data_IF_519895817151
#
_entry.id   IF_519895817151
#
_cell.length_a   1.000
_cell.length_b   1.000
_cell.length_c   1.000
_cell.angle_alpha   90.00
_cell.angle_beta   90.00
_cell.angle_gamma   90.00
#
_symmetry.space_group_name_H-M   'P 1'
#
loop_
_entity.id
_entity.type
_entity.pdbx_description
1 polymer ?
#
# COMPACT_ATOMS: atom_id res chain seq x y z
N UNK A 1 14.20 -15.30 5.95
CA UNK A 1 14.14 -14.38 4.50
C UNK A 1 13.58 -13.15 5.35
N UNK A 2 15.04 -12.45 5.30
CA UNK A 2 14.75 -11.07 5.65
C UNK A 2 13.79 -9.95 4.58
N UNK A 3 13.34 -9.05 5.40
CA UNK A 3 12.35 -8.18 4.95
C UNK A 3 13.21 -7.63 3.33
N UNK A 4 12.46 -8.10 2.60
CA UNK A 4 12.49 -7.47 0.98
C UNK A 4 12.31 -6.19 1.39
N UNK A 5 13.52 -5.39 1.25
CA UNK A 5 12.80 -3.76 1.09
C UNK A 5 13.13 -3.48 -0.40
N UNK A 6 12.16 -3.52 -1.08
CA UNK A 6 12.12 -3.51 -2.43
C UNK A 6 11.22 -2.19 -2.71
N UNK A 7 10.88 -1.63 -2.21
CA UNK A 7 10.52 -0.09 -2.17
C UNK A 7 10.85 0.72 -1.05
N UNK A 8 11.29 2.13 -0.84
CA UNK A 8 11.09 3.12 -0.26
C UNK A 8 9.65 3.70 -0.29
N UNK A 9 9.27 3.89 1.27
CA UNK A 9 7.67 4.20 1.27
C UNK A 9 7.75 5.53 1.98
N UNK A 10 6.92 6.83 1.14
CA UNK A 10 6.42 7.85 2.29
C UNK A 10 4.72 8.24 2.41
N UNK A 11 4.70 8.98 3.62
CA UNK A 11 3.37 9.40 3.69
C UNK A 11 3.19 10.48 3.32
N UNK A 12 2.39 11.15 2.46
CA UNK A 12 2.46 12.25 2.51
C UNK A 12 0.99 12.69 3.40
N UNK A 13 0.34 13.98 3.67
CA UNK A 13 -0.86 14.00 4.09
C UNK A 13 -1.02 16.11 4.53
N UNK A 14 -2.30 16.26 4.18
CA UNK A 14 -1.86 18.03 4.55
C UNK A 14 -1.26 18.80 5.69
N UNK A 15 -1.93 18.53 6.49
CA UNK A 15 -1.16 18.33 7.76
C UNK A 15 0.51 18.92 8.23
N UNK A 16 0.99 17.15 7.40
CA UNK A 16 2.27 16.64 7.72
C UNK A 16 2.79 15.74 8.68
N UNK A 17 1.10 15.76 10.06
CA UNK A 17 0.79 14.73 10.66
C UNK A 17 -0.25 13.46 9.73
N UNK A 18 0.04 12.42 10.39
CA UNK A 18 -1.41 11.26 9.96
C UNK A 18 -1.94 10.85 11.30
N UNK A 19 -3.09 11.11 11.30
CA UNK A 19 -3.76 10.40 12.43
C UNK A 19 -5.10 9.45 11.90
N UNK A 20 -4.98 8.36 12.44
CA UNK A 20 -6.33 7.36 11.91
C UNK A 20 -7.71 8.35 11.29
N UNK A 21 -8.06 8.05 9.83
CA UNK A 21 -8.95 8.47 9.18
C UNK A 21 -8.93 9.81 8.26
N UNK A 22 -7.45 10.36 8.71
CA UNK A 22 -7.03 11.60 8.04
C UNK A 22 -7.16 11.22 6.25
N UNK A 23 -7.66 11.96 5.64
CA UNK A 23 -7.63 11.97 4.04
C UNK A 23 -7.79 13.87 4.26
N UNK A 24 -7.74 14.06 2.85
CA UNK A 24 -6.72 13.41 1.46
C UNK A 24 -5.22 12.91 2.16
N UNK A 25 -5.05 11.64 1.71
CA UNK A 25 -3.65 11.48 1.64
C UNK A 25 -2.74 10.78 0.16
N UNK A 26 -1.53 10.69 0.57
CA UNK A 26 -0.50 10.19 -0.62
C UNK A 26 0.18 9.37 0.04
N UNK A 27 0.39 7.75 -0.11
CA UNK A 27 1.49 7.04 -0.50
C UNK A 27 2.10 6.72 -1.23
N UNK A 28 3.79 7.24 -1.37
CA UNK A 28 4.75 6.99 -2.50
C UNK A 28 5.19 5.55 -2.28
N UNK A 29 5.15 5.07 -3.11
CA UNK A 29 6.72 3.89 -3.02
C UNK A 29 7.17 3.66 -4.39
N UNK A 30 8.57 4.33 -3.80
CA UNK A 30 9.75 4.24 -4.59
C UNK A 30 10.29 2.98 -5.07
N UNK A 31 10.06 2.12 -5.98
CA UNK A 31 10.93 0.58 -6.14
C UNK A 31 12.05 0.85 -6.83
N UNK A 32 12.87 -0.22 -6.05
CA UNK A 32 14.71 -0.55 -6.25
C UNK A 32 14.47 -1.83 -7.16
N UNK A 33 13.28 -2.47 -6.81
CA UNK A 33 13.56 -4.19 -7.73
C UNK A 33 12.35 -3.90 -8.49
N UNK A 34 12.38 -4.52 -9.54
CA UNK A 34 10.87 -4.76 -10.30
C UNK A 34 10.18 -5.99 -9.71
N UNK A 35 8.77 -5.40 -9.91
CA UNK A 35 7.65 -6.19 -9.51
C UNK A 35 6.61 -6.52 -10.71
N UNK A 36 6.29 -7.79 -10.93
CA UNK A 36 5.44 -8.01 -11.59
C UNK A 36 4.08 -7.64 -11.59
N UNK A 37 2.93 -6.56 -12.21
CA UNK A 37 1.74 -6.25 -12.07
C UNK A 37 0.52 -7.61 -11.15
N UNK A 38 0.60 -8.62 -12.08
CA UNK A 38 0.36 -9.39 -11.37
C UNK A 38 0.24 -10.24 -10.28
N UNK A 39 1.66 -9.92 -9.39
CA UNK A 39 2.12 -10.51 -7.99
C UNK A 39 1.93 -9.27 -6.82
N UNK A 40 1.88 -8.28 -7.79
CA UNK A 40 1.40 -6.96 -7.13
C UNK A 40 0.17 -7.15 -6.64
N UNK A 41 -1.11 -7.19 -7.45
CA UNK A 41 -2.15 -7.96 -7.28
C UNK A 41 -3.03 -8.77 -6.40
N UNK A 42 -1.90 -10.06 -6.72
CA UNK A 42 -1.90 -11.44 -5.40
C UNK A 42 -1.62 -10.76 -4.27
N UNK A 43 -0.08 -10.16 -4.16
CA UNK A 43 0.40 -9.53 -2.84
C UNK A 43 -0.67 -8.43 -1.65
N UNK A 44 -1.77 -8.35 -2.46
CA UNK A 44 -3.05 -6.83 -1.70
C UNK A 44 -3.70 -8.17 -0.86
N UNK A 45 -4.07 -9.02 -2.26
CA UNK A 45 -5.27 -9.95 -1.52
C UNK A 45 -4.74 -10.46 -0.16
N UNK A 46 -3.50 -11.40 -0.09
CA UNK A 46 -2.93 -11.73 0.33
C UNK A 46 -2.45 -11.26 1.80
N UNK A 47 -2.38 -9.69 1.90
CA UNK A 47 -2.03 -8.72 2.90
C UNK A 47 -3.17 -8.57 3.65
N UNK A 48 -4.49 -8.47 2.88
CA UNK A 48 -5.77 -8.04 3.27
C UNK A 48 -6.05 -8.91 4.45
N UNK A 49 -5.72 -10.36 3.88
CA UNK A 49 -6.41 -11.87 4.21
C UNK A 49 -5.71 -11.95 5.90
N UNK A 50 -4.13 -11.46 5.85
CA UNK A 50 -3.30 -11.28 6.83
C UNK A 50 -3.42 -10.33 7.81
N UNK A 51 -4.25 -9.06 7.35
CA UNK A 51 -4.54 -8.24 8.35
C UNK A 51 -6.08 -8.29 8.66
N UNK A 52 -6.62 -9.14 8.44
CA UNK A 52 -8.11 -9.55 8.95
C UNK A 52 -9.15 -9.04 8.24
N UNK A 53 -9.23 -7.97 7.08
CA UNK A 53 -9.86 -6.97 6.38
C UNK A 53 -10.94 -8.18 6.26
N UNK A 54 -12.05 -8.01 5.92
CA UNK A 54 -13.42 -8.46 5.49
C UNK A 54 -13.74 -7.51 4.43
N UNK A 55 -13.25 -7.80 3.21
CA UNK A 55 -14.37 -7.19 1.93
C UNK A 55 -15.45 -8.50 1.33
N UNK A 56 -16.80 -8.07 0.59
CA UNK A 56 -17.25 -8.49 0.04
C UNK A 56 -16.60 -9.52 -1.16
N UNK A 57 -16.59 -10.48 -0.75
CA UNK A 57 -15.75 -11.90 -1.77
C UNK A 57 -15.87 -11.41 -2.94
N UNK A 58 -16.92 -11.15 -3.74
CA UNK A 58 -17.45 -10.98 -5.29
C UNK A 58 -16.55 -10.20 -5.60
N UNK A 59 -16.68 -8.88 -5.06
CA UNK A 59 -15.91 -7.69 -5.31
C UNK A 59 -14.40 -7.42 -4.73
N UNK A 60 -14.13 -8.16 -4.35
CA UNK A 60 -12.82 -8.55 -4.11
C UNK A 60 -11.90 -9.35 -4.87
N UNK A 61 -12.48 -10.25 -5.48
CA UNK A 61 -12.33 -11.33 -6.33
C UNK A 61 -12.37 -10.40 -7.98
N UNK A 62 -13.39 -9.77 -7.86
CA UNK A 62 -13.57 -8.69 -9.29
C UNK A 62 -11.97 -7.61 -9.53
N UNK A 63 -11.81 -7.11 -8.36
CA UNK A 63 -11.01 -6.21 -8.15
C UNK A 63 -9.45 -6.65 -8.68
N UNK A 64 -9.15 -7.88 -7.99
CA UNK A 64 -8.11 -8.59 -8.01
C UNK A 64 -8.12 -9.01 -9.37
N UNK A 65 -8.80 -9.64 -10.40
CA UNK A 65 -9.22 -10.42 -11.33
C UNK A 65 -8.56 -9.08 -12.14
N UNK A 66 -9.08 -7.63 -11.91
CA UNK A 66 -8.99 -6.72 -13.04
C UNK A 66 -7.36 -6.63 -12.77
N UNK A 67 -7.22 -5.50 -11.65
CA UNK A 67 -5.97 -5.17 -10.97
C UNK A 67 -4.81 -6.51 -11.84
N UNK A 68 -4.93 -7.61 -12.07
CA UNK A 68 -3.73 -9.11 -12.45
C UNK A 68 -3.80 -8.76 -14.01
N UNK A 69 -5.04 -8.20 -14.82
CA UNK A 69 -5.09 -7.96 -16.27
C UNK A 69 -4.63 -6.32 -16.43
N UNK A 70 -4.71 -5.86 -16.04
CA UNK A 70 -4.21 -4.64 -16.43
C UNK A 70 -3.41 -3.59 -15.54
N UNK A 71 -2.83 -4.05 -14.15
CA UNK A 71 -2.24 -3.51 -14.06
C UNK A 71 -0.25 -3.68 -14.01
N UNK A 72 0.07 -2.85 -14.46
CA UNK A 72 1.10 -2.44 -15.17
C UNK A 72 2.48 -3.45 -14.50
N UNK A 73 3.22 -3.90 -15.17
CA UNK A 73 4.59 -4.09 -14.64
C UNK A 73 5.77 -3.44 -13.89
N UNK A 74 6.00 -3.20 -12.68
CA UNK A 74 6.93 -2.18 -12.39
C UNK A 74 8.34 -2.51 -12.28
N UNK A 75 9.03 -1.27 -12.70
CA UNK A 75 10.67 -1.44 -12.39
C UNK A 75 11.39 -0.76 -11.75
N UNK A 76 12.45 -1.42 -11.81
CA UNK A 76 13.59 -0.56 -10.55
C UNK A 76 13.79 1.11 -11.07
N UNK A 77 13.44 2.13 -9.79
CA UNK A 77 13.02 3.31 -10.06
C UNK A 77 11.48 3.92 -10.41
N UNK A 78 11.10 2.88 -10.15
CA UNK A 78 9.19 3.52 -10.51
C UNK A 78 9.20 3.88 -9.51
N UNK A 79 8.25 5.08 -9.84
CA UNK A 79 7.17 5.61 -8.51
C UNK A 79 5.63 5.22 -8.64
N UNK A 80 5.43 4.24 -7.98
CA UNK A 80 3.90 4.16 -7.74
C UNK A 80 3.01 4.93 -6.45
N UNK A 81 2.52 5.42 -6.89
CA UNK A 81 1.76 6.92 -5.75
C UNK A 81 0.31 6.29 -5.53
N UNK A 82 -0.25 5.84 -4.62
CA UNK A 82 -2.02 5.68 -4.19
C UNK A 82 -2.31 7.12 -3.35
N UNK A 83 -3.10 7.64 -3.94
CA UNK A 83 -4.18 8.94 -3.82
C UNK A 83 -5.29 8.29 -3.03
N UNK A 84 -5.33 8.44 -1.69
CA UNK A 84 -6.62 8.16 -0.94
C UNK A 84 -7.14 9.54 -0.40
N UNK A 85 -8.83 9.53 -1.10
CA UNK A 85 -9.51 10.62 -0.86
C UNK A 85 -10.30 10.37 0.07
N UNK A 86 -11.46 10.85 0.55
CA UNK A 86 -12.62 10.99 1.49
C UNK A 86 -13.41 9.34 1.24
N UNK A 87 -13.69 9.08 -0.13
CA UNK A 87 -14.54 8.11 -0.58
C UNK A 87 -14.29 7.34 -1.41
N UNK A 88 -13.03 7.64 -1.87
CA UNK A 88 -12.16 6.40 -3.18
C UNK A 88 -10.93 7.16 -2.96
N UNK A 89 -10.03 6.05 -4.05
CA UNK A 89 -8.70 6.10 -4.29
C UNK A 89 -8.00 5.56 -5.47
N UNK A 90 -6.94 5.28 -6.39
CA UNK A 90 -6.37 5.07 -7.12
C UNK A 90 -4.59 5.03 -7.08
N UNK A 91 -4.12 4.24 -7.97
CA UNK A 91 -2.80 4.38 -7.99
C UNK A 91 -2.58 5.09 -9.11
N UNK A 92 -1.19 5.69 -9.18
CA UNK A 92 -0.51 6.61 -9.98
C UNK A 92 0.71 5.92 -10.24
N UNK A 93 1.31 5.45 -11.68
CA UNK A 93 2.61 4.68 -11.49
C UNK A 93 3.69 5.72 -12.58
N UNK A 94 4.55 6.19 -12.16
CA UNK A 94 5.52 7.86 -13.10
C UNK A 94 4.06 8.38 -13.76
N UNK A 95 3.20 9.00 -13.07
CA UNK A 95 2.75 10.17 -13.70
C UNK A 95 1.12 9.74 -14.25
N UNK A 96 1.37 8.39 -14.83
CA UNK A 96 0.25 7.46 -15.09
C UNK A 96 -0.73 6.68 -14.14
N UNK A 97 -2.16 7.15 -14.22
CA UNK A 97 -3.48 6.37 -13.51
C UNK A 97 -3.34 5.25 -14.10
N UNK A 98 -2.92 4.06 -13.63
CA UNK A 98 -2.58 2.68 -13.72
C UNK A 98 -3.61 1.53 -12.95
N UNK A 99 -5.16 2.27 -12.18
CA UNK A 99 -6.17 1.50 -11.37
C UNK A 99 -7.27 2.16 -12.13
N UNK A 100 -7.98 0.70 -11.96
CA UNK A 100 -9.39 1.72 -11.42
C UNK A 100 -9.70 2.65 -10.42
N UNK A 101 -11.08 2.98 -10.06
CA UNK A 101 -10.94 3.80 -8.72
C UNK A 101 -11.96 3.33 -7.90
N UNK A 102 -11.62 3.00 -6.75
CA UNK A 102 -11.74 2.17 -5.24
C UNK A 102 -12.53 2.92 -5.01
N UNK A 103 -13.61 1.94 -4.26
CA UNK A 103 -14.46 2.45 -3.90
C UNK A 103 -13.81 2.97 -2.36
N UNK A 104 -14.74 3.45 -1.41
CA UNK A 104 -14.37 3.69 0.00
C UNK A 104 -13.85 2.45 0.91
N UNK A 105 -14.14 1.58 0.68
CA UNK A 105 -14.39 -0.03 1.77
C UNK A 105 -12.76 -0.47 1.05
N UNK A 106 -12.85 -0.44 -0.42
CA UNK A 106 -11.21 -0.90 -0.68
C UNK A 106 -10.02 0.48 -0.67
N UNK A 107 -10.67 1.96 -1.06
CA UNK A 107 -9.81 2.59 -0.11
C UNK A 107 -8.97 2.27 0.88
N UNK A 108 -9.78 2.39 2.20
CA UNK A 108 -9.36 1.95 3.33
C UNK A 108 -8.46 0.81 3.60
N UNK A 109 -9.07 -0.22 3.19
CA UNK A 109 -7.76 -1.76 2.97
C UNK A 109 -6.96 -1.31 2.46
N UNK A 110 -6.32 -0.60 1.11
CA UNK A 110 -5.60 -0.02 0.57
C UNK A 110 -4.51 0.66 1.71
N UNK A 111 -4.91 1.70 2.03
CA UNK A 111 -4.62 2.48 3.31
C UNK A 111 -3.77 1.37 4.42
N UNK A 112 -4.79 0.52 4.91
CA UNK A 112 -4.43 0.04 6.15
C UNK A 112 -3.18 -1.09 5.47
N UNK A 113 -3.10 -1.10 4.40
CA UNK A 113 -1.79 -2.47 4.18
C UNK A 113 -0.52 -1.36 4.57
N UNK A 114 -0.51 -0.42 5.33
CA UNK A 114 1.16 0.72 5.06
C UNK A 114 0.66 0.93 6.64
N UNK A 115 -0.73 1.77 6.54
CA UNK A 115 -0.89 2.02 8.19
C UNK A 115 -1.52 1.58 8.97
N UNK A 116 -1.84 0.47 9.29
CA UNK A 116 -2.37 -0.46 10.00
C UNK A 116 -1.55 -0.70 10.89
N UNK A 117 -1.72 -0.36 12.76
CA UNK A 117 -0.95 -0.71 13.71
C UNK A 117 -0.23 -2.12 13.66
N UNK A 118 -0.55 -3.22 13.43
CA UNK A 118 -0.36 -4.45 12.94
C UNK A 118 0.86 -4.51 12.21
N UNK A 119 0.84 -3.14 10.88
CA UNK A 119 2.25 -3.34 10.13
C UNK A 119 3.96 -2.76 10.67
N UNK A 120 4.60 -3.25 10.86
CA UNK A 120 5.85 -2.65 11.29
C UNK A 120 6.36 -0.96 10.63
N UNK A 121 5.76 -1.32 9.21
CA UNK A 121 6.05 0.14 8.33
C UNK A 121 4.99 1.13 9.10
N UNK A 122 3.85 0.88 9.88
CA UNK A 122 3.05 1.98 10.06
C UNK A 122 3.92 2.95 11.15
N UNK A 123 4.72 2.16 11.91
CA UNK A 123 5.05 2.88 12.97
C UNK A 123 6.36 3.37 12.43
N UNK A 124 6.98 2.84 11.33
CA UNK A 124 7.88 3.16 10.79
C UNK A 124 7.64 4.65 9.95
N UNK A 125 6.89 4.74 9.49
CA UNK A 125 5.89 5.98 8.50
C UNK A 125 5.58 7.16 9.60
N UNK A 126 5.06 6.87 10.75
CA UNK A 126 4.53 7.91 11.86
C UNK A 126 5.42 7.69 12.89
N UNK A 127 6.33 7.07 13.05
CA UNK A 127 7.55 7.47 13.90
C UNK A 127 9.13 7.14 13.31
N UNK A 128 9.82 8.54 12.88
CA UNK A 128 11.04 8.50 12.80
C UNK A 128 11.67 8.03 13.70
N UNK A 129 11.81 7.25 14.62
CA UNK A 129 12.39 7.05 15.73
C UNK A 129 12.08 5.26 16.00
N UNK A 130 11.09 4.32 15.45
CA UNK A 130 11.08 3.55 15.58
C UNK A 130 11.75 2.80 15.07
N UNK A 131 12.39 1.65 15.33
CA UNK A 131 13.24 0.24 15.43
C UNK A 131 12.50 -0.96 15.44
N UNK A 132 12.30 -2.07 13.82
CA UNK A 132 11.37 -2.94 14.12
C UNK A 132 11.95 -4.30 14.83
N UNK A 133 11.08 -4.63 15.61
CA UNK A 133 11.60 -6.21 16.79
C UNK A 133 11.94 -6.48 16.24
N UNK A 134 12.35 -7.12 14.47
CA UNK A 134 13.52 -7.69 14.56
C UNK A 134 14.95 -7.43 14.79
N UNK A 135 15.45 -6.29 15.14
CA UNK A 135 16.92 -5.75 15.05
C UNK A 135 17.06 -6.17 17.23
N UNK A 136 15.52 -5.91 17.30
CA UNK A 136 16.05 -5.84 19.07
C UNK A 136 16.18 -7.13 19.86
N UNK A 137 16.20 -8.09 19.09
CA UNK A 137 16.65 -9.20 19.71
C UNK A 137 17.85 -9.70 19.39
N UNK A 138 18.90 -8.94 18.86
CA UNK A 138 20.33 -9.22 18.68
C UNK A 138 21.52 -8.67 19.88
N UNK A 139 20.63 -8.04 20.65
CA UNK A 139 21.87 -7.44 22.30
C UNK A 139 21.49 -8.55 23.23
#
# INVERSE_FOLDING_TARGET
>A
MGPFNIYHITLFTESGTYVEGTRPLMLTLQYKKPWEGRDFAVSLARTWNNLGIKLPEKELDEVITHLRKTFPDIKPEDTLHYIALEDRGYFILNDKVVSDVFNKAFNDAIVAIWLDPKMDISHQLLDPSYKPRAEAEKY
#
